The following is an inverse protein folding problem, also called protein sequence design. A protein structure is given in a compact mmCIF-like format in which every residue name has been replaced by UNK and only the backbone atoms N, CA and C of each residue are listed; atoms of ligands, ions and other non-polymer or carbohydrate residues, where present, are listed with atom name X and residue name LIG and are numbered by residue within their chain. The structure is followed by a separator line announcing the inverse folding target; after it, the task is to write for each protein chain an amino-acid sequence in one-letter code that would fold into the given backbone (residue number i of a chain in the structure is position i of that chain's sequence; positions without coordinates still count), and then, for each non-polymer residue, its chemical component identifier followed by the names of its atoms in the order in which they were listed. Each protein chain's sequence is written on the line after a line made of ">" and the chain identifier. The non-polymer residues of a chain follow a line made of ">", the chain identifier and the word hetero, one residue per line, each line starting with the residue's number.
data_IF_846177393204
#
_entry.id   IF_846177393204
#
_cell.length_a   1.000
_cell.length_b   1.000
_cell.length_c   1.000
_cell.angle_alpha   90.00
_cell.angle_beta   90.00
_cell.angle_gamma   90.00
#
_symmetry.space_group_name_H-M   'P 1'
#
loop_
_entity.id
_entity.type
_entity.pdbx_description
1 polymer ?
#
# COMPACT_ATOMS: atom_id res chain seq x y z
N UNK A 1 8.65 40.56 15.65
CA UNK A 1 9.78 39.77 15.33
C UNK A 1 9.91 38.57 15.65
N UNK A 2 10.09 38.10 15.07
CA UNK A 2 11.33 37.19 13.62
C UNK A 2 11.90 35.95 15.23
N UNK A 3 11.06 35.03 14.81
CA UNK A 3 11.51 34.08 13.75
C UNK A 3 13.03 33.27 13.61
N UNK A 4 12.48 31.74 14.18
CA UNK A 4 13.90 30.77 14.13
C UNK A 4 13.23 29.53 14.06
N UNK A 5 13.19 29.09 13.35
CA UNK A 5 12.76 27.47 12.40
C UNK A 5 14.35 26.57 12.43
N UNK A 6 14.44 25.83 13.21
CA UNK A 6 15.64 25.01 12.87
C UNK A 6 14.94 24.41 11.53
N UNK A 7 16.58 24.37 10.99
CA UNK A 7 16.45 23.87 9.34
C UNK A 7 17.17 22.32 9.23
N UNK A 8 16.20 21.08 8.18
CA UNK A 8 16.09 20.35 8.43
C UNK A 8 17.47 19.98 7.53
N UNK A 9 18.53 20.30 7.73
CA UNK A 9 19.75 19.68 7.05
C UNK A 9 20.81 19.50 7.80
N UNK A 10 20.94 18.37 8.69
CA UNK A 10 22.45 17.56 9.13
C UNK A 10 21.70 16.01 9.58
N UNK A 11 21.36 15.39 8.27
CA UNK A 11 21.12 13.84 8.06
C UNK A 11 22.90 13.43 7.54
N UNK A 12 23.59 13.79 8.23
CA UNK A 12 24.75 12.93 7.97
C UNK A 12 24.20 11.53 8.09
N UNK A 13 24.94 10.81 7.03
CA UNK A 13 24.63 9.62 7.11
C UNK A 13 25.85 8.86 7.68
N UNK A 14 25.82 8.27 9.13
CA UNK A 14 26.58 7.74 9.67
C UNK A 14 26.77 5.98 9.27
N UNK A 15 28.21 5.81 8.83
CA UNK A 15 28.78 4.77 8.59
C UNK A 15 28.08 3.20 9.38
N UNK A 16 27.64 1.92 8.91
CA UNK A 16 27.98 1.16 9.03
C UNK A 16 28.93 0.53 10.34
N UNK A 17 28.80 0.24 11.38
CA UNK A 17 29.35 -0.32 12.62
C UNK A 17 28.66 -1.77 13.20
N UNK A 18 29.49 -2.87 12.03
CA UNK A 18 29.21 -4.37 12.75
C UNK A 18 30.28 -4.60 14.42
N UNK A 19 29.12 -4.45 15.22
CA UNK A 19 30.14 -4.92 16.39
C UNK A 19 29.56 -5.87 16.48
N UNK A 20 29.81 -7.09 16.87
CA UNK A 20 30.06 -8.66 17.66
C UNK A 20 30.33 -8.01 18.51
N UNK A 21 29.45 -8.84 19.49
CA UNK A 21 29.59 -10.02 21.25
C UNK A 21 28.23 -10.03 21.89
N UNK A 22 28.29 -10.49 22.86
CA UNK A 22 27.86 -11.66 23.26
C UNK A 22 26.67 -11.78 24.41
N UNK A 23 25.83 -12.73 24.30
CA UNK A 23 25.02 -12.89 25.19
C UNK A 23 23.88 -13.59 25.11
N UNK A 24 23.11 -14.64 26.01
CA UNK A 24 21.83 -15.33 25.96
C UNK A 24 21.23 -14.52 26.72
N UNK A 25 20.22 -14.19 26.22
CA UNK A 25 18.28 -14.57 26.77
C UNK A 25 17.46 -14.69 26.15
N UNK A 26 16.33 -15.29 26.17
CA UNK A 26 15.08 -15.72 25.70
C UNK A 26 14.05 -14.40 25.23
N UNK A 27 14.35 -13.30 24.47
CA UNK A 27 13.45 -13.21 24.14
C UNK A 27 13.48 -13.05 22.56
N UNK A 28 12.28 -13.77 21.90
CA UNK A 28 12.06 -13.89 20.67
C UNK A 28 11.64 -12.44 20.62
N UNK A 29 12.43 -11.13 19.87
CA UNK A 29 11.87 -9.77 19.63
C UNK A 29 11.39 -9.89 18.23
N UNK A 30 10.12 -9.84 18.50
CA UNK A 30 9.52 -9.45 17.18
C UNK A 30 10.27 -8.21 16.22
N UNK A 31 10.76 -8.88 15.14
CA UNK A 31 11.51 -7.94 14.23
C UNK A 31 10.04 -7.75 13.39
N UNK A 32 10.01 -6.53 13.30
CA UNK A 32 9.30 -5.75 12.30
C UNK A 32 9.46 -6.16 10.72
N UNK A 33 8.83 -6.97 10.29
CA UNK A 33 8.86 -6.96 8.79
C UNK A 33 9.01 -5.70 8.03
N UNK A 34 10.32 -5.29 7.83
CA UNK A 34 10.92 -4.21 7.24
C UNK A 34 10.20 -4.47 6.06
N UNK A 35 9.24 -3.31 5.68
CA UNK A 35 8.56 -3.04 4.57
C UNK A 35 9.94 -2.65 3.34
N UNK A 36 10.19 -3.29 2.36
CA UNK A 36 11.53 -3.12 1.18
C UNK A 36 10.94 -2.48 0.14
N UNK A 37 11.12 -1.07 0.80
CA UNK A 37 10.34 0.30 -0.36
C UNK A 37 11.21 -0.24 -1.57
N UNK A 38 12.09 -0.16 -1.50
CA UNK A 38 13.09 -0.70 -2.73
C UNK A 38 13.13 -1.67 -4.03
N UNK A 39 12.49 -2.71 -3.33
CA UNK A 39 11.80 -3.97 -4.00
C UNK A 39 10.69 -3.48 -4.50
N UNK A 40 9.86 -2.69 -3.80
CA UNK A 40 8.21 -2.40 -4.50
C UNK A 40 8.39 -1.33 -5.80
N UNK A 41 9.71 -0.25 -5.36
CA UNK A 41 9.97 0.71 -6.14
C UNK A 41 10.64 0.14 -7.56
N UNK A 42 11.15 -0.79 -7.60
CA UNK A 42 11.93 -2.17 -8.55
C UNK A 42 10.38 -2.33 -9.41
N UNK A 43 9.84 -3.32 -9.04
CA UNK A 43 8.54 -3.86 -9.44
C UNK A 43 7.46 -2.74 -10.15
N UNK A 44 7.07 -1.53 -9.30
CA UNK A 44 6.49 0.11 -10.07
C UNK A 44 6.92 0.10 -11.06
N UNK A 45 8.32 -0.18 -11.14
CA UNK A 45 9.48 0.47 -12.35
C UNK A 45 9.25 -0.26 -13.93
N UNK A 46 9.26 -2.25 -13.41
CA UNK A 46 9.32 -2.88 -14.01
C UNK A 46 7.88 -2.59 -14.86
N UNK A 47 6.42 -2.77 -13.82
CA UNK A 47 5.12 -2.68 -14.26
C UNK A 47 5.04 -1.05 -15.85
N UNK A 48 5.65 -0.31 -15.26
CA UNK A 48 5.76 1.27 -15.94
C UNK A 48 6.17 1.07 -17.16
N UNK A 49 7.73 -0.04 -17.06
CA UNK A 49 8.21 -0.43 -18.57
C UNK A 49 7.43 -1.37 -19.15
N UNK A 50 6.65 -2.38 -18.80
CA UNK A 50 5.83 -3.10 -19.45
C UNK A 50 4.73 -2.57 -20.17
N UNK A 51 4.07 -1.26 -19.45
CA UNK A 51 3.10 -0.96 -20.24
C UNK A 51 2.98 0.03 -20.84
N UNK A 52 4.20 0.90 -20.59
CA UNK A 52 4.79 2.16 -21.13
C UNK A 52 5.36 2.18 -22.11
N UNK A 53 6.36 1.10 -22.17
CA UNK A 53 7.61 1.39 -23.27
C UNK A 53 7.04 0.02 -24.10
N UNK A 54 6.95 0.94 -25.72
CA UNK A 54 6.63 0.67 -27.14
C UNK A 54 7.46 -0.66 -27.21
N UNK A 55 7.51 -2.03 -27.32
CA UNK A 55 8.35 -3.20 -27.41
C UNK A 55 8.85 -3.37 -28.87
N UNK A 56 9.66 -2.90 -29.26
CA UNK A 56 9.92 -3.35 -31.20
C UNK A 56 10.75 -5.11 -31.12
N UNK A 57 9.55 -5.56 -32.00
CA UNK A 57 9.88 -6.77 -32.55
C UNK A 57 10.56 -6.96 -34.04
N UNK A 58 11.84 -8.02 -33.87
CA UNK A 58 12.77 -7.44 -34.95
C UNK A 58 12.46 -8.69 -35.83
N UNK A 59 12.40 -9.38 -35.42
CA UNK A 59 12.16 -11.31 -35.96
C UNK A 59 10.75 -11.30 -36.69
N UNK A 60 9.83 -10.91 -36.85
CA UNK A 60 8.45 -10.61 -37.38
C UNK A 60 8.73 -11.07 -39.13
N UNK A 61 7.95 -12.29 -39.20
CA UNK A 61 7.50 -12.49 -40.80
C UNK A 61 6.70 -11.76 -41.73
N UNK A 62 7.02 -11.84 -42.75
CA UNK A 62 5.62 -10.93 -43.44
C UNK A 62 4.25 -11.37 -42.79
N UNK A 63 3.43 -10.33 -42.99
CA UNK A 63 1.92 -11.02 -43.20
C UNK A 63 0.99 -11.99 -43.74
N UNK A 64 1.76 -12.12 -44.48
CA UNK A 64 1.39 -13.52 -45.91
C UNK A 64 1.79 -14.32 -45.94
N UNK A 65 3.14 -14.29 -45.19
CA UNK A 65 4.01 -15.91 -45.03
C UNK A 65 3.25 -16.86 -43.99
N UNK A 66 3.50 -18.10 -44.41
CA UNK A 66 2.84 -19.07 -43.90
C UNK A 66 3.03 -19.37 -42.44
N UNK A 67 3.11 -20.55 -42.04
CA UNK A 67 3.29 -20.84 -40.44
C UNK A 67 4.74 -21.73 -40.43
N UNK A 68 5.86 -20.83 -39.84
CA UNK A 68 6.93 -21.09 -39.24
C UNK A 68 6.85 -22.54 -38.43
N UNK A 69 8.10 -23.18 -38.52
CA UNK A 69 8.27 -24.03 -36.92
C UNK A 69 8.19 -23.52 -36.05
N UNK A 70 8.37 -22.10 -35.54
CA UNK A 70 8.92 -21.78 -34.60
C UNK A 70 7.82 -21.19 -33.83
N UNK A 71 6.83 -20.57 -34.96
CA UNK A 71 5.67 -19.96 -34.79
C UNK A 71 4.91 -20.95 -33.62
N UNK A 72 4.58 -21.70 -33.57
CA UNK A 72 3.76 -22.60 -32.45
C UNK A 72 4.62 -22.28 -30.80
N UNK A 73 5.91 -22.63 -30.91
CA UNK A 73 6.07 -21.57 -30.16
C UNK A 73 6.06 -20.84 -29.40
N UNK A 74 6.18 -19.95 -30.64
CA UNK A 74 6.42 -17.95 -29.86
C UNK A 74 4.81 -18.11 -29.92
N UNK A 75 3.78 -18.54 -30.03
CA UNK A 75 2.47 -18.27 -29.62
C UNK A 75 2.36 -19.02 -28.51
N UNK A 76 2.94 -20.40 -27.89
CA UNK A 76 2.94 -20.67 -26.59
C UNK A 76 3.10 -19.77 -25.10
N UNK A 77 4.09 -19.39 -26.04
CA UNK A 77 5.15 -18.47 -24.86
C UNK A 77 4.65 -17.15 -24.76
N UNK A 78 3.66 -16.38 -25.76
CA UNK A 78 2.95 -14.90 -25.82
C UNK A 78 1.72 -15.04 -24.90
N UNK A 79 1.21 -16.84 -25.30
CA UNK A 79 -0.20 -17.08 -24.25
C UNK A 79 -0.39 -17.26 -22.73
N UNK A 80 1.52 -17.96 -22.78
CA UNK A 80 1.38 -18.25 -21.22
C UNK A 80 1.76 -16.59 -20.69
N UNK A 81 2.30 -15.75 -21.14
CA UNK A 81 2.51 -14.28 -20.43
C UNK A 81 1.37 -13.36 -20.99
N UNK A 82 0.55 -13.75 -21.53
CA UNK A 82 -0.99 -13.12 -21.49
C UNK A 82 -2.06 -13.74 -20.63
N UNK A 83 -1.40 -14.68 -20.31
CA UNK A 83 -2.35 -15.44 -19.04
C UNK A 83 -2.12 -15.05 -17.92
N UNK A 84 -0.52 -15.23 -17.81
CA UNK A 84 0.21 -14.56 -16.19
C UNK A 84 -0.52 -12.94 -16.35
N UNK A 85 -0.45 -12.01 -17.46
CA UNK A 85 -0.95 -10.66 -17.14
C UNK A 85 -2.21 -10.77 -16.30
N UNK A 86 -3.46 -10.96 -17.13
CA UNK A 86 -4.94 -11.09 -17.09
C UNK A 86 -4.84 -11.85 -15.38
N UNK A 87 -4.64 -12.98 -14.97
CA UNK A 87 -4.33 -13.58 -13.80
C UNK A 87 -3.40 -12.48 -12.39
N UNK A 88 -2.72 -11.51 -13.14
CA UNK A 88 -2.22 -10.46 -12.01
C UNK A 88 -3.05 -9.19 -12.10
N UNK A 89 -3.30 -8.71 -12.89
CA UNK A 89 -4.82 -7.36 -13.09
C UNK A 89 -5.50 -8.01 -12.39
N UNK A 90 -6.58 -9.37 -12.63
CA UNK A 90 -7.85 -10.00 -11.63
C UNK A 90 -7.51 -10.09 -9.99
N UNK A 91 -6.10 -10.67 -9.71
CA UNK A 91 -5.89 -10.45 -8.61
C UNK A 91 -5.44 -8.94 -7.30
N UNK A 92 -5.35 -8.16 -8.39
CA UNK A 92 -5.14 -6.57 -8.28
C UNK A 92 -6.19 -5.94 -7.99
N UNK A 93 -7.14 -6.33 -8.30
CA UNK A 93 -8.60 -5.72 -8.47
C UNK A 93 -9.33 -6.10 -7.64
N UNK A 94 -9.36 -7.59 -7.55
CA UNK A 94 -9.53 -8.43 -6.67
C UNK A 94 -9.35 -7.72 -4.86
N UNK A 95 -8.05 -8.03 -4.71
CA UNK A 95 -7.33 -7.20 -3.55
C UNK A 95 -7.76 -5.53 -3.21
N UNK A 96 -7.90 -4.43 -4.39
CA UNK A 96 -8.28 -3.68 -4.26
C UNK A 96 -9.92 -3.68 -3.58
N UNK A 97 -10.47 -4.11 -4.39
CA UNK A 97 -12.30 -3.97 -4.07
C UNK A 97 -12.04 -4.55 -2.39
N UNK A 98 -11.64 -5.58 -1.82
CA UNK A 98 -11.55 -6.40 -0.63
C UNK A 98 -11.27 -5.32 0.49
N UNK A 99 -10.67 -4.59 0.14
CA UNK A 99 -9.83 -3.22 1.05
C UNK A 99 -11.04 -1.95 0.79
N UNK A 100 -11.35 -1.80 -0.18
CA UNK A 100 -12.38 -0.66 -0.04
C UNK A 100 -13.88 -0.90 0.10
N UNK A 101 -13.97 -2.64 -0.10
CA UNK A 101 -15.16 -2.73 0.64
C UNK A 101 -15.07 -2.80 2.04
N UNK A 102 -13.90 -3.23 2.62
CA UNK A 102 -13.71 -3.03 4.54
C UNK A 102 -13.46 -1.99 4.95
N UNK A 103 -12.55 -0.66 3.94
CA UNK A 103 -12.78 0.31 4.40
C UNK A 103 -14.23 1.10 4.59
N UNK A 104 -15.06 1.35 3.90
CA UNK A 104 -16.16 1.48 3.68
C UNK A 104 -17.00 0.92 5.28
N UNK A 105 -16.94 -0.72 4.99
CA UNK A 105 -17.79 -1.29 6.09
C UNK A 105 -16.98 -0.77 8.16
N UNK A 106 -16.09 -0.62 7.90
CA UNK A 106 -15.26 0.22 8.86
C UNK A 106 -15.92 1.59 9.35
N UNK A 107 -15.60 2.69 8.37
CA UNK A 107 -15.97 3.63 8.22
C UNK A 107 -17.50 3.43 8.71
N UNK A 108 -18.49 2.92 8.45
CA UNK A 108 -19.72 3.05 8.87
C UNK A 108 -19.99 2.74 9.95
N UNK A 109 -19.33 1.69 10.79
CA UNK A 109 -19.28 1.00 11.99
C UNK A 109 -18.57 2.11 12.80
N UNK A 110 -17.93 3.25 12.68
CA UNK A 110 -17.07 4.27 13.27
C UNK A 110 -18.19 5.24 13.28
N UNK A 111 -18.94 5.66 12.43
CA UNK A 111 -19.93 6.80 12.05
C UNK A 111 -21.10 6.10 12.76
N UNK A 112 -21.45 5.24 13.18
CA UNK A 112 -22.97 4.31 14.04
C UNK A 112 -22.04 4.71 15.51
N UNK A 113 -21.12 4.17 15.65
CA UNK A 113 -20.68 4.08 17.44
C UNK A 113 -20.35 6.06 17.75
N UNK A 114 -19.86 6.68 16.95
CA UNK A 114 -19.92 8.02 17.05
C UNK A 114 -21.29 8.90 17.52
N UNK A 115 -22.03 8.64 16.73
CA UNK A 115 -23.49 8.99 16.44
C UNK A 115 -23.97 8.54 17.57
N UNK A 116 -23.67 7.28 18.24
CA UNK A 116 -24.55 7.06 19.39
C UNK A 116 -23.70 7.62 20.92
N UNK A 117 -22.74 7.67 20.56
CA UNK A 117 -21.72 8.21 21.65
C UNK A 117 -21.88 10.09 21.22
N UNK A 118 -22.33 10.64 20.45
CA UNK A 118 -22.46 12.21 20.51
C UNK A 118 -23.95 11.99 21.29
N UNK A 119 -24.88 11.07 20.76
CA UNK A 119 -26.71 11.27 21.05
C UNK A 119 -26.08 11.24 22.74
N UNK A 120 -25.61 10.31 23.31
CA UNK A 120 -25.45 10.12 24.75
C UNK A 120 -24.64 11.62 25.59
N UNK A 121 -23.51 11.86 24.80
CA UNK A 121 -22.57 12.85 25.34
C UNK A 121 -23.84 14.15 25.45
N UNK A 122 -24.99 14.38 24.40
CA UNK A 122 -25.89 15.61 24.18
C UNK A 122 -26.61 15.42 25.35
N UNK A 123 -26.77 13.98 25.70
CA UNK A 123 -27.89 13.89 26.90
C UNK A 123 -26.85 14.63 28.33
N UNK A 124 -25.92 14.25 28.38
CA UNK A 124 -24.95 14.19 29.29
C UNK A 124 -24.93 15.96 29.52
N UNK A 125 -24.16 16.75 28.48
CA UNK A 125 -24.74 18.22 28.78
C UNK A 125 -25.66 18.63 29.11
N UNK A 126 -26.56 18.19 28.60
CA UNK A 126 -27.85 18.96 29.12
C UNK A 126 -28.03 18.73 30.38
N UNK A 127 -28.11 17.52 31.11
CA UNK A 127 -28.08 17.38 32.46
C UNK A 127 -26.69 18.05 33.27
N UNK A 128 -25.84 18.76 32.84
CA UNK A 128 -24.89 19.38 33.26
C UNK A 128 -25.51 20.71 33.19
N UNK A 129 -25.83 21.29 32.29
CA UNK A 129 -26.06 22.57 32.50
C UNK A 129 -27.43 22.53 33.21
N UNK A 130 -28.39 21.76 33.13
CA UNK A 130 -29.55 21.75 34.12
C UNK A 130 -29.06 21.64 35.38
N UNK A 131 -27.95 21.04 36.01
CA UNK A 131 -27.49 21.31 37.13
C UNK A 131 -26.44 22.51 37.89
N UNK A 132 -26.08 22.91 37.02
CA UNK A 132 -25.17 24.21 37.11
C UNK A 132 -25.94 25.55 37.49
N UNK A 133 -27.16 25.27 36.25
CA UNK A 133 -28.43 26.23 36.53
C UNK A 133 -28.54 26.61 37.73
N UNK A 134 -28.71 25.35 38.82
CA UNK A 134 -30.20 25.09 39.91
C UNK A 134 -28.98 25.45 41.08
N UNK A 135 -27.28 25.23 41.18
CA UNK A 135 -26.63 25.53 42.12
C UNK A 135 -25.87 26.87 42.44
N UNK A 136 -26.52 27.55 41.10
CA UNK A 136 -26.28 29.28 40.88
C UNK A 136 -26.97 30.37 41.31
N UNK A 137 -28.17 29.93 41.98
CA UNK A 137 -29.43 30.32 42.38
C UNK A 137 -29.48 29.59 44.31
#
# INVERSE_FOLDING_TARGET
>A
MSTGRPQDEDLQLASVADEQKPGSTALVGYTPPVFKEEEEDLEIKLRRIMENVPVRVSNTSGSSAGSGSGDFHQYRQMRRKEQDRLTRMDADYQRRKEVAEFNMRMEERVKTEEERTAKKRLKRQKKNRGRKRKGAN
#
